data_IF_154670395042
#
_entry.id   IF_154670395042
#
_cell.length_a   1.000
_cell.length_b   1.000
_cell.length_c   1.000
_cell.angle_alpha   90.00
_cell.angle_beta   90.00
_cell.angle_gamma   90.00
#
_symmetry.space_group_name_H-M   'P 1'
#
loop_
_entity.id
_entity.type
_entity.pdbx_description
1 polymer ?
#
# COMPACT_ATOMS: atom_id res chain seq x y z
N UNK A 1 -3.14 8.73 29.64
CA UNK A 1 -1.53 8.26 29.02
C UNK A 1 -1.91 7.39 27.20
N UNK A 2 -2.61 7.71 26.80
CA UNK A 2 -3.28 6.61 25.83
C UNK A 2 -2.66 7.62 24.22
N UNK A 3 -3.28 8.73 24.01
CA UNK A 3 -2.65 9.45 23.01
C UNK A 3 -1.38 9.56 22.11
N UNK A 4 0.00 9.29 23.24
CA UNK A 4 1.20 9.37 22.98
C UNK A 4 1.37 7.70 22.72
N UNK A 5 1.03 7.04 23.15
CA UNK A 5 1.37 5.63 22.72
C UNK A 5 0.41 5.09 21.35
N UNK A 6 -0.52 6.06 21.06
CA UNK A 6 -0.92 5.55 19.38
C UNK A 6 -0.58 6.57 18.39
N UNK A 7 0.10 7.58 18.89
CA UNK A 7 0.69 8.21 17.59
C UNK A 7 2.61 7.59 17.66
N UNK A 8 3.15 6.49 18.71
CA UNK A 8 3.66 6.03 18.28
C UNK A 8 3.49 4.53 17.63
N UNK A 9 2.66 4.10 17.87
CA UNK A 9 2.11 2.92 17.29
C UNK A 9 2.15 3.17 15.66
N UNK A 10 1.38 3.94 15.76
CA UNK A 10 1.17 4.61 13.99
C UNK A 10 2.51 5.53 13.36
N UNK A 11 3.70 6.24 14.20
CA UNK A 11 4.96 6.06 13.78
C UNK A 11 5.38 4.70 13.26
N UNK A 12 5.71 4.11 14.16
CA UNK A 12 6.42 2.42 14.12
C UNK A 12 5.65 1.78 12.98
N UNK A 13 4.46 1.53 12.62
CA UNK A 13 3.74 0.78 11.77
C UNK A 13 3.90 1.73 10.10
N UNK A 14 3.82 2.90 10.19
CA UNK A 14 4.61 3.67 9.18
C UNK A 14 5.63 3.44 8.62
N UNK A 15 7.10 2.93 9.87
CA UNK A 15 7.78 2.88 9.46
C UNK A 15 8.17 1.36 8.73
N UNK A 16 7.49 0.29 9.61
CA UNK A 16 7.55 -0.80 9.16
C UNK A 16 7.02 -1.02 7.73
N UNK A 17 5.76 -0.09 7.40
CA UNK A 17 5.37 -0.90 6.09
C UNK A 17 6.81 0.23 4.99
N UNK A 18 6.93 1.16 5.33
CA UNK A 18 8.02 2.04 4.77
C UNK A 18 8.68 0.33 4.30
N UNK A 19 9.50 0.50 5.24
CA UNK A 19 11.14 -0.65 5.44
C UNK A 19 10.68 -2.02 4.33
N UNK A 20 9.21 -2.10 4.53
CA UNK A 20 8.46 -3.51 3.82
C UNK A 20 8.47 -3.20 2.42
N UNK A 21 8.26 -2.28 1.87
CA UNK A 21 8.32 -1.68 0.10
C UNK A 21 9.51 -1.09 -0.03
N UNK A 22 10.25 -0.90 1.14
CA UNK A 22 11.98 -0.89 0.29
C UNK A 22 12.51 -2.20 0.43
N UNK A 23 12.20 -3.40 0.74
CA UNK A 23 12.63 -4.53 0.85
C UNK A 23 11.73 -5.24 -0.69
N UNK A 24 10.66 -5.02 -0.83
CA UNK A 24 9.88 -5.56 -2.03
C UNK A 24 10.51 -5.09 -3.36
N UNK A 25 10.65 -3.90 -3.02
CA UNK A 25 11.56 -2.85 -4.60
C UNK A 25 13.06 -3.37 -4.16
N UNK A 26 13.70 -3.76 -3.65
CA UNK A 26 15.22 -4.38 -3.81
C UNK A 26 14.84 -5.80 -3.94
N UNK A 27 14.25 -6.80 -4.14
CA UNK A 27 13.61 -8.05 -4.43
C UNK A 27 13.34 -7.84 -6.10
N UNK A 28 12.18 -6.83 -6.31
CA UNK A 28 12.05 -6.56 -8.00
C UNK A 28 13.34 -6.34 -8.43
N UNK A 29 14.33 -6.02 -8.11
CA UNK A 29 15.14 -4.73 -8.56
C UNK A 29 16.31 -6.14 -8.46
N UNK A 30 16.49 -7.09 -7.94
CA UNK A 30 17.52 -7.80 -8.26
C UNK A 30 16.91 -9.05 -9.36
N UNK A 31 15.37 -9.55 -9.01
CA UNK A 31 14.99 -10.64 -9.14
C UNK A 31 14.88 -10.14 -11.18
N UNK A 32 14.33 -9.21 -11.39
CA UNK A 32 14.02 -8.70 -12.79
C UNK A 32 15.68 -9.00 -13.63
N UNK A 33 16.81 -8.66 -13.41
CA UNK A 33 17.77 -8.73 -14.20
C UNK A 33 18.39 -10.30 -14.54
N UNK A 34 17.95 -11.37 -13.44
CA UNK A 34 17.99 -12.95 -13.36
C UNK A 34 16.88 -13.31 -14.10
N UNK A 35 15.60 -12.86 -14.24
CA UNK A 35 14.42 -12.83 -15.40
C UNK A 35 14.55 -12.68 -16.84
N UNK A 36 15.46 -11.14 -16.35
CA UNK A 36 15.85 -10.91 -18.40
C UNK A 36 16.30 -11.77 -19.14
N UNK A 37 16.98 -13.06 -19.17
CA UNK A 37 17.28 -13.94 -19.66
C UNK A 37 16.77 -14.93 -20.20
N UNK A 38 15.35 -15.12 -19.43
CA UNK A 38 13.95 -15.94 -19.85
C UNK A 38 13.01 -15.45 -20.70
N UNK A 39 12.37 -16.05 -21.51
CA UNK A 39 11.31 -15.54 -21.86
C UNK A 39 10.40 -15.67 -20.69
N UNK A 40 9.83 -14.64 -20.31
CA UNK A 40 8.39 -14.68 -19.29
C UNK A 40 7.52 -15.16 -19.55
N UNK A 41 6.01 -16.18 -19.05
CA UNK A 41 5.02 -16.48 -19.11
C UNK A 41 4.27 -15.08 -19.42
N UNK A 42 3.06 -14.83 -19.12
CA UNK A 42 2.03 -13.73 -18.80
C UNK A 42 1.78 -14.09 -17.38
N UNK A 43 1.61 -15.48 -16.73
CA UNK A 43 1.82 -15.44 -15.55
C UNK A 43 2.62 -14.49 -14.56
N UNK A 44 4.11 -14.86 -15.35
CA UNK A 44 4.98 -14.32 -14.30
C UNK A 44 5.42 -12.51 -14.26
N UNK A 45 4.45 -11.92 -15.80
CA UNK A 45 4.52 -10.48 -15.97
C UNK A 45 3.32 -10.56 -15.10
N UNK A 46 2.38 -10.90 -14.63
CA UNK A 46 1.27 -10.33 -13.81
C UNK A 46 1.76 -10.20 -12.47
N UNK A 47 2.47 -11.57 -12.02
CA UNK A 47 3.11 -11.63 -10.69
C UNK A 47 4.02 -10.53 -10.83
N UNK A 48 4.54 -9.75 -11.16
CA UNK A 48 5.63 -8.74 -11.34
C UNK A 48 4.71 -7.41 -11.13
N UNK A 49 3.94 -7.15 -12.40
CA UNK A 49 3.05 -6.20 -11.50
C UNK A 49 2.32 -6.33 -10.51
N UNK A 50 1.54 -7.34 -9.74
CA UNK A 50 1.02 -7.17 -8.88
C UNK A 50 2.28 -6.64 -7.32
N UNK A 51 3.51 -7.57 -7.82
CA UNK A 51 4.29 -6.67 -6.69
C UNK A 51 5.27 -5.20 -6.40
N UNK A 52 4.58 -5.01 -8.08
CA UNK A 52 5.02 -3.60 -8.06
C UNK A 52 3.65 -3.01 -7.51
N UNK A 53 2.26 -2.91 -7.56
CA UNK A 53 1.17 -2.81 -6.80
C UNK A 53 1.15 -2.48 -5.67
N UNK A 54 1.82 -3.82 -5.13
CA UNK A 54 1.87 -4.24 -3.52
C UNK A 54 2.81 -3.25 -3.05
N UNK A 55 4.24 -3.06 -3.27
CA UNK A 55 4.90 -2.40 -3.78
C UNK A 55 4.23 -0.43 -2.62
N UNK A 56 3.59 -0.22 -4.19
CA UNK A 56 2.77 1.06 -4.24
C UNK A 56 2.04 1.19 -2.94
N UNK A 57 1.30 0.18 -2.64
CA UNK A 57 -0.26 0.10 -1.40
C UNK A 57 0.46 0.47 -0.15
N UNK A 58 2.14 -0.27 -0.20
CA UNK A 58 2.32 -0.26 1.29
C UNK A 58 3.17 1.57 1.40
N UNK A 59 3.74 1.82 0.50
CA UNK A 59 4.11 3.52 0.75
C UNK A 59 2.78 3.93 0.95
N UNK A 60 1.68 3.82 -0.07
CA UNK A 60 0.37 4.70 0.35
C UNK A 60 -0.01 4.58 1.86
N UNK A 61 0.09 3.35 2.19
CA UNK A 61 -0.43 2.84 3.71
C UNK A 61 0.57 3.47 4.96
N UNK A 62 1.75 3.57 4.23
CA UNK A 62 2.87 4.27 5.55
C UNK A 62 3.03 5.50 5.31
N UNK A 63 2.43 6.18 4.59
CA UNK A 63 1.84 7.61 3.87
C UNK A 63 0.49 8.10 5.38
N UNK A 64 0.02 7.45 4.67
CA UNK A 64 -1.58 7.44 5.40
C UNK A 64 -1.38 7.13 6.86
N UNK A 65 -0.95 6.04 7.36
CA UNK A 65 -0.40 6.43 8.63
C UNK A 65 0.32 7.28 9.27
N UNK A 66 1.16 7.91 8.64
CA UNK A 66 1.94 8.91 9.31
C UNK A 66 1.11 10.11 8.66
N UNK A 67 0.28 10.57 8.62
CA UNK A 67 -0.71 11.40 8.34
C UNK A 67 -1.60 11.21 9.25
N UNK A 68 -2.17 10.31 9.63
CA UNK A 68 -2.48 10.09 10.52
C UNK A 68 -1.89 10.08 12.12
N UNK A 69 -0.91 9.51 12.15
CA UNK A 69 -0.23 10.30 13.37
C UNK A 69 -0.30 11.57 13.41
N UNK A 70 -0.13 12.41 12.65
CA UNK A 70 0.36 13.71 12.78
C UNK A 70 -1.29 14.54 13.09
N UNK A 71 -2.13 13.90 12.82
CA UNK A 71 -3.25 14.89 12.70
C UNK A 71 -4.34 14.04 14.17
N UNK A 72 -3.43 13.40 15.10
CA UNK A 72 -3.58 12.79 16.43
C UNK A 72 -4.47 13.95 17.11
N UNK A 73 -5.17 14.56 17.66
CA UNK A 73 -5.27 15.45 18.53
C UNK A 73 -5.50 15.30 20.05
N UNK A 74 -5.10 16.02 21.13
CA UNK A 74 -5.08 15.67 22.34
C UNK A 74 -6.32 14.92 23.23
N UNK A 75 -7.43 15.11 22.36
CA UNK A 75 -8.39 14.24 22.77
C UNK A 75 -8.42 12.32 22.02
N UNK A 76 -7.52 12.35 21.79
CA UNK A 76 -7.45 10.69 21.36
C UNK A 76 -8.59 10.82 20.25
N UNK A 77 -8.87 11.63 19.11
CA UNK A 77 -9.92 11.74 18.19
C UNK A 77 -9.10 11.97 17.12
N UNK A 78 -8.77 11.16 16.96
CA UNK A 78 -8.41 10.93 15.32
C UNK A 78 -8.72 11.58 13.93
N UNK A 79 -8.19 12.70 13.37
CA UNK A 79 -9.15 13.41 12.07
C UNK A 79 -8.45 12.61 11.14
N UNK A 80 -9.29 12.24 10.89
CA UNK A 80 -8.82 11.42 8.92
C UNK A 80 -8.73 12.24 7.64
N UNK A 81 -9.82 13.50 8.13
CA UNK A 81 -10.26 14.48 7.04
C UNK A 81 -8.24 15.08 6.51
N UNK A 82 -8.14 15.02 5.09
CA UNK A 82 -7.03 15.40 4.62
C UNK A 82 -6.14 13.89 4.78
N UNK A 83 -5.81 12.96 5.33
CA UNK A 83 -5.36 11.65 5.43
C UNK A 83 -5.61 11.32 4.17
N UNK A 84 -6.69 10.88 3.57
CA UNK A 84 -7.28 10.48 2.08
C UNK A 84 -6.35 10.94 0.64
N UNK A 85 -6.22 12.07 1.19
CA UNK A 85 -5.74 12.90 0.21
C UNK A 85 -3.81 12.35 -0.49
N UNK A 86 -3.43 11.62 0.36
CA UNK A 86 -2.07 10.96 0.31
C UNK A 86 -1.97 9.88 -0.16
N UNK A 87 -3.03 8.85 -0.38
CA UNK A 87 -2.85 7.93 -1.37
C UNK A 87 -2.94 7.99 -2.46
N UNK A 88 -2.45 7.13 -3.30
CA UNK A 88 -2.59 7.74 -4.90
C UNK A 88 -3.73 6.54 -5.05
N UNK A 89 -3.60 5.35 -4.43
CA UNK A 89 -4.40 4.24 -5.18
C UNK A 89 -5.68 4.05 -4.63
N UNK A 90 -6.95 5.11 -5.53
CA UNK A 90 -8.16 5.16 -5.65
C UNK A 90 -9.02 4.06 -4.55
N UNK A 91 -8.64 2.67 -5.49
CA UNK A 91 -9.01 1.38 -4.84
C UNK A 91 -9.24 1.54 -3.50
N UNK A 92 -7.75 1.76 -2.85
CA UNK A 92 -7.50 1.56 -1.08
C UNK A 92 -8.08 2.98 -1.08
N UNK A 93 -7.78 4.05 -1.22
CA UNK A 93 -8.83 5.10 -0.86
C UNK A 93 -10.02 4.94 -0.40
N UNK A 94 -10.88 3.94 -1.21
CA UNK A 94 -12.20 3.79 -0.82
C UNK A 94 -12.85 2.72 -0.13
N UNK A 95 -11.45 2.07 -0.16
CA UNK A 95 -11.51 0.91 1.19
C UNK A 95 -11.57 1.21 2.23
N UNK A 96 -9.86 2.48 2.55
CA UNK A 96 -9.68 2.88 3.85
C UNK A 96 -10.96 3.70 3.90
N UNK A 97 -11.80 4.22 3.37
CA UNK A 97 -12.94 4.97 3.44
C UNK A 97 -14.24 4.43 3.91
N UNK A 98 -14.31 3.27 4.02
CA UNK A 98 -15.91 2.40 4.10
C UNK A 98 -16.57 2.11 3.46
N UNK A 99 -15.78 2.72 2.16
CA UNK A 99 -16.94 2.11 0.36
C UNK A 99 -16.54 0.50 1.13
N UNK A 100 -17.35 -0.15 0.42
CA UNK A 100 -17.77 -1.42 -0.10
C UNK A 100 -16.60 -1.82 -1.21
N UNK A 101 -15.87 -1.70 -1.21
CA UNK A 101 -14.57 -1.99 -1.90
C UNK A 101 -15.08 -3.89 -2.29
N UNK A 102 -15.68 -3.77 -3.75
CA UNK A 102 -16.23 -4.87 -4.47
C UNK A 102 -14.93 -5.91 -4.38
N UNK A 103 -14.88 -6.90 -3.88
CA UNK A 103 -14.22 -7.63 -3.85
C UNK A 103 -14.80 -8.58 -4.68
N UNK A 104 -14.31 -7.68 -5.77
CA UNK A 104 -14.51 -8.89 -7.47
C UNK A 104 -12.76 -9.61 -7.17
N UNK A 105 -13.27 -10.61 -6.98
CA UNK A 105 -12.38 -11.87 -7.44
C UNK A 105 -12.58 -11.65 -9.14
N UNK A 106 -12.22 -11.15 -9.56
CA UNK A 106 -12.04 -11.05 -11.48
C UNK A 106 -11.53 -12.54 -11.79
N UNK A 107 -12.28 -13.22 -11.41
CA UNK A 107 -12.30 -14.91 -12.46
C UNK A 107 -11.44 -14.09 -14.07
N UNK A 108 -10.01 -13.92 -14.12
CA UNK A 108 -10.30 -13.97 -15.89
C UNK A 108 -11.56 -13.64 -16.64
N UNK A 109 -11.41 -12.34 -17.57
CA UNK A 109 -11.45 -12.03 -18.46
C UNK A 109 -10.78 -10.40 -18.81
N UNK A 110 -9.47 -10.44 -19.86
CA UNK A 110 -9.00 -9.57 -20.11
C UNK A 110 -9.44 -9.73 -21.88
N UNK A 111 -10.97 -9.00 -22.16
CA UNK A 111 -10.99 -9.06 -23.73
C UNK A 111 -10.00 -8.36 -24.43
N UNK A 112 -9.72 -8.69 -25.27
CA UNK A 112 -8.48 -8.00 -26.13
C UNK A 112 -9.19 -8.05 -27.71
N UNK A 113 -9.78 -6.75 -28.06
CA UNK A 113 -10.15 -6.22 -29.13
C UNK A 113 -10.42 -4.93 -28.90
#
# INVERSE_FOLDING_TARGET
MTHKAACAVLESLSQELARQAERIDRLEHEILPLLACHKLSRAQLHALQDLDLLCQSLRDLSRYTSALGAQAGPDDRLNTTGCFEVLHLRDLADRLGGGEGHLRHDSGEVDLF
#
